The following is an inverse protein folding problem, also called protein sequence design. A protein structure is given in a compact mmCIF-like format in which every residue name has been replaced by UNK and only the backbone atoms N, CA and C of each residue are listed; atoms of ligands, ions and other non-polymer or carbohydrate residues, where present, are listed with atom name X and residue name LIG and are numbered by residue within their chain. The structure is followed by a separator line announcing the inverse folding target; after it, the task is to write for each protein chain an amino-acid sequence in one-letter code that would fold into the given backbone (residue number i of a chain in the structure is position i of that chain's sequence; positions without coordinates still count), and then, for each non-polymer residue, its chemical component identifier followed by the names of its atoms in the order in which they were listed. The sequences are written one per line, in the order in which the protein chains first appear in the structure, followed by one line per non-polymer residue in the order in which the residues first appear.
data_IF_238831247511
#
_entry.id   IF_238831247511
#
_cell.length_a   1.000
_cell.length_b   1.000
_cell.length_c   1.000
_cell.angle_alpha   90.00
_cell.angle_beta   90.00
_cell.angle_gamma   90.00
#
_symmetry.space_group_name_H-M   'P 1'
#
loop_
_entity.id
_entity.type
_entity.pdbx_description
1 polymer ?
#
# COMPACT_ATOMS: atom_id res chain seq x y z
N UNK A 1 -19.00 2.71 -1.36
CA UNK A 1 -18.71 2.75 -3.26
C UNK A 1 -20.54 2.59 -3.39
N UNK A 2 -21.14 1.79 -2.77
CA UNK A 2 -22.79 0.99 -3.00
C UNK A 2 -23.17 2.39 -2.35
N UNK A 3 -23.14 3.13 -1.98
CA UNK A 3 -23.86 4.24 -1.62
C UNK A 3 -23.70 5.18 -2.78
N UNK A 4 -22.59 5.27 -3.95
CA UNK A 4 -22.38 6.43 -4.81
C UNK A 4 -23.17 5.77 -5.93
N UNK A 5 -23.12 4.52 -6.30
CA UNK A 5 -23.76 3.76 -7.27
C UNK A 5 -25.49 3.97 -7.13
N UNK A 6 -25.51 3.74 -6.27
CA UNK A 6 -27.41 4.02 -5.53
C UNK A 6 -27.80 5.69 -5.86
N UNK A 7 -26.27 6.39 -6.06
CA UNK A 7 -26.85 8.10 -6.41
C UNK A 7 -26.93 8.21 -7.38
N UNK A 8 -26.42 7.67 -8.42
CA UNK A 8 -26.58 8.30 -10.02
C UNK A 8 -28.03 7.76 -10.68
N UNK A 9 -28.12 8.59 -11.44
CA UNK A 9 -29.64 8.41 -11.87
C UNK A 9 -30.13 6.98 -13.02
N UNK A 10 -31.22 6.44 -12.71
CA UNK A 10 -31.32 5.20 -13.27
C UNK A 10 -31.13 4.85 -14.82
N UNK A 11 -30.34 3.50 -15.20
CA UNK A 11 -30.05 3.27 -16.05
C UNK A 11 -28.68 2.54 -16.21
N UNK A 12 -28.06 2.00 -17.13
CA UNK A 12 -26.97 1.88 -17.41
C UNK A 12 -25.60 2.45 -16.75
N UNK A 13 -24.72 2.27 -16.49
CA UNK A 13 -23.43 3.18 -16.21
C UNK A 13 -22.88 3.71 -17.36
N UNK A 14 -22.22 4.77 -17.78
CA UNK A 14 -21.75 5.49 -18.42
C UNK A 14 -20.01 5.33 -17.99
N UNK A 15 -19.34 4.85 -19.10
CA UNK A 15 -17.97 4.88 -19.10
C UNK A 15 -17.36 5.68 -17.83
N UNK A 16 -17.51 7.28 -18.29
CA UNK A 16 -17.37 8.21 -17.43
C UNK A 16 -17.73 7.77 -15.76
N UNK A 17 -18.85 7.55 -15.50
CA UNK A 17 -19.37 7.46 -14.31
C UNK A 17 -18.31 6.04 -14.04
N UNK A 18 -18.06 4.89 -14.17
CA UNK A 18 -17.47 3.89 -14.21
C UNK A 18 -16.13 4.76 -13.43
N UNK A 19 -15.15 4.99 -14.52
CA UNK A 19 -13.80 5.97 -14.27
C UNK A 19 -13.75 6.93 -13.19
N UNK A 20 -15.35 7.67 -12.67
CA UNK A 20 -15.19 8.30 -11.69
C UNK A 20 -15.11 7.23 -10.43
N UNK A 21 -16.16 6.14 -10.78
CA UNK A 21 -16.66 5.95 -9.06
C UNK A 21 -14.92 4.79 -8.32
N UNK A 22 -14.06 4.52 -9.93
CA UNK A 22 -12.77 3.73 -9.80
C UNK A 22 -11.71 4.64 -9.29
N UNK A 23 -11.72 6.03 -9.59
CA UNK A 23 -10.77 6.76 -9.11
C UNK A 23 -11.33 7.22 -8.07
N UNK A 24 -12.59 7.30 -7.35
CA UNK A 24 -12.90 7.80 -5.92
C UNK A 24 -12.60 6.75 -5.35
N UNK A 25 -12.57 5.16 -5.52
CA UNK A 25 -12.54 4.19 -4.40
C UNK A 25 -11.30 3.92 -4.21
N UNK A 26 -10.22 4.28 -5.76
CA UNK A 26 -8.49 3.98 -5.24
C UNK A 26 -8.13 5.25 -4.60
N UNK A 27 -8.58 6.68 -4.51
CA UNK A 27 -8.56 7.67 -3.77
C UNK A 27 -8.63 7.68 -2.27
N UNK A 28 -9.85 6.66 -1.78
CA UNK A 28 -10.49 6.31 -0.45
C UNK A 28 -9.26 5.48 0.00
N UNK A 29 -8.65 4.50 -0.69
CA UNK A 29 -7.90 3.23 -0.03
C UNK A 29 -6.71 4.09 -0.08
N UNK A 30 -6.22 4.66 -1.09
CA UNK A 30 -5.22 5.60 -0.36
C UNK A 30 -5.13 6.40 0.83
N UNK A 31 -6.35 7.18 0.62
CA UNK A 31 -6.59 7.98 2.27
C UNK A 31 -6.46 7.08 3.49
N UNK A 32 -6.94 5.66 3.12
CA UNK A 32 -6.94 5.31 4.77
C UNK A 32 -5.58 4.53 4.82
N UNK A 33 -5.26 4.06 4.05
CA UNK A 33 -3.83 3.39 3.61
C UNK A 33 -2.77 4.21 4.41
N UNK A 34 -2.77 5.60 4.32
CA UNK A 34 -1.97 6.90 4.54
C UNK A 34 -1.80 7.52 6.09
N UNK A 35 -3.38 7.04 6.52
CA UNK A 35 -3.97 7.58 7.86
C UNK A 35 -3.15 6.64 8.62
N UNK A 36 -3.61 5.26 7.83
CA UNK A 36 -3.36 3.43 8.93
C UNK A 36 -1.60 4.02 8.99
N UNK A 37 -0.81 4.45 7.94
CA UNK A 37 0.82 4.44 8.55
C UNK A 37 1.04 5.55 8.91
N UNK A 38 0.66 6.94 8.89
CA UNK A 38 1.19 7.77 9.64
C UNK A 38 0.54 7.30 11.02
N UNK A 39 -0.44 6.83 11.47
CA UNK A 39 -0.38 6.80 13.15
C UNK A 39 0.73 5.81 13.47
N UNK A 40 0.91 4.66 12.86
CA UNK A 40 1.76 3.25 12.41
C UNK A 40 3.28 3.76 13.40
N UNK A 41 3.55 5.10 12.04
CA UNK A 41 4.78 5.72 11.88
C UNK A 41 4.76 6.42 13.36
N UNK A 42 3.81 7.12 13.70
CA UNK A 42 4.19 7.81 14.72
C UNK A 42 3.86 7.22 16.35
N UNK A 43 3.59 6.35 16.35
CA UNK A 43 3.72 4.83 17.26
C UNK A 43 5.39 4.69 17.24
N UNK A 44 5.58 3.85 16.26
CA UNK A 44 7.16 3.84 15.94
C UNK A 44 8.13 4.70 16.30
N UNK A 45 7.78 6.24 15.86
CA UNK A 45 8.39 6.67 16.67
C UNK A 45 8.79 7.50 18.06
N UNK A 46 7.90 7.53 18.54
CA UNK A 46 7.68 7.11 20.25
C UNK A 46 8.35 6.49 20.52
N UNK A 47 9.18 5.28 20.42
CA UNK A 47 9.39 4.19 20.64
C UNK A 47 11.32 3.95 19.84
N UNK A 48 11.33 4.69 18.84
CA UNK A 48 12.58 4.65 18.25
C UNK A 48 12.81 5.75 17.82
N UNK A 49 12.97 7.20 18.60
CA UNK A 49 13.43 8.23 17.76
C UNK A 49 14.21 8.60 16.75
N UNK A 50 15.00 7.64 16.20
CA UNK A 50 16.46 7.62 15.95
C UNK A 50 15.66 7.34 14.20
N UNK A 51 14.20 6.58 14.18
CA UNK A 51 13.55 6.39 12.44
C UNK A 51 14.20 5.34 12.41
N UNK A 52 14.18 5.27 11.05
CA UNK A 52 14.60 3.44 10.42
C UNK A 52 13.69 3.86 9.62
N UNK A 53 13.06 2.38 8.87
CA UNK A 53 13.12 2.15 7.27
C UNK A 53 11.06 1.69 7.87
N UNK A 54 10.58 2.74 6.09
CA UNK A 54 9.00 2.40 6.05
C UNK A 54 9.29 1.60 5.16
N UNK A 55 8.81 -0.09 5.11
CA UNK A 55 8.70 -0.85 4.07
C UNK A 55 7.27 -1.21 3.51
N UNK A 56 7.29 -0.80 2.11
CA UNK A 56 5.82 -1.46 1.57
C UNK A 56 6.26 -2.35 0.50
N UNK A 57 5.45 -3.28 1.03
CA UNK A 57 5.50 -4.85 0.17
C UNK A 57 4.15 -5.24 -0.62
N UNK A 58 4.06 -6.48 -0.99
CA UNK A 58 2.71 -7.06 -1.63
C UNK A 58 2.30 -6.41 -3.05
N UNK A 59 1.25 -6.87 -3.42
CA UNK A 59 0.23 -6.29 -4.59
C UNK A 59 0.18 -4.83 -4.56
N UNK A 60 -0.28 -4.34 -3.16
CA UNK A 60 -0.39 -3.02 -2.91
C UNK A 60 0.76 -2.29 -3.43
N UNK A 61 1.33 -2.59 -3.08
CA UNK A 61 3.01 -1.67 -3.41
C UNK A 61 3.24 -1.81 -5.30
N UNK A 62 2.69 -2.36 -5.92
CA UNK A 62 2.59 -2.11 -7.66
C UNK A 62 1.53 -1.28 -7.94
N UNK A 63 0.66 -0.95 -7.06
CA UNK A 63 -0.01 0.19 -7.39
C UNK A 63 1.09 1.59 -7.12
N UNK A 64 1.09 2.24 -8.00
CA UNK A 64 2.23 3.63 -8.03
C UNK A 64 1.61 4.98 -7.87
N UNK A 65 0.24 5.33 -7.69
CA UNK A 65 -0.21 6.39 -6.76
C UNK A 65 -0.18 6.13 -5.02
N UNK A 66 -0.28 5.11 -4.76
CA UNK A 66 -0.44 4.46 -3.27
C UNK A 66 1.11 4.03 -2.78
N UNK A 67 2.13 4.06 -4.02
CA UNK A 67 3.52 4.09 -3.65
C UNK A 67 3.78 5.26 -2.99
N UNK A 68 3.63 6.00 -4.22
CA UNK A 68 4.28 7.68 -4.10
C UNK A 68 4.05 8.59 -2.49
N UNK A 69 2.74 8.02 -2.31
CA UNK A 69 1.65 8.28 -0.94
C UNK A 69 2.59 7.95 0.31
N UNK A 70 2.87 6.60 0.13
CA UNK A 70 3.86 6.01 1.26
C UNK A 70 4.87 6.44 2.06
N UNK A 71 5.57 6.49 0.34
CA UNK A 71 6.85 7.12 0.26
C UNK A 71 7.11 8.82 0.69
N UNK A 72 5.99 9.43 0.12
CA UNK A 72 5.68 11.16 0.52
C UNK A 72 5.72 11.35 2.17
N UNK A 73 5.02 10.06 2.67
CA UNK A 73 4.71 10.14 4.12
C UNK A 73 6.32 9.64 5.08
N UNK A 74 6.98 8.82 4.48
CA UNK A 74 8.28 7.84 4.52
C UNK A 74 9.19 9.43 5.02
N UNK A 75 9.36 10.20 3.75
CA UNK A 75 9.69 11.37 3.53
C UNK A 75 9.69 12.50 4.85
N UNK A 76 8.27 12.50 4.86
CA UNK A 76 7.94 13.63 5.91
C UNK A 76 8.30 13.39 7.09
N UNK A 77 8.38 12.18 7.65
CA UNK A 77 8.87 11.58 8.86
C UNK A 77 10.29 11.38 9.00
N UNK A 78 11.12 11.79 8.16
CA UNK A 78 12.58 11.57 8.38
C UNK A 78 13.19 9.41 8.11
N UNK A 79 12.13 8.69 7.90
CA UNK A 79 12.12 7.59 7.45
C UNK A 79 12.69 6.82 6.12
N UNK A 80 13.20 6.27 5.91
CA UNK A 80 13.98 5.55 4.47
C UNK A 80 13.06 4.85 4.09
N UNK A 81 12.46 5.11 2.27
CA UNK A 81 11.44 4.38 2.54
C UNK A 81 12.10 3.08 1.11
N UNK A 82 11.77 1.91 1.69
CA UNK A 82 12.10 0.61 0.82
C UNK A 82 10.81 0.21 0.37
N UNK A 83 10.90 -0.56 -1.34
CA UNK A 83 10.17 -1.49 -1.64
C UNK A 83 10.55 -2.28 -2.69
N UNK A 84 10.20 -3.79 -2.68
CA UNK A 84 10.84 -4.65 -3.71
C UNK A 84 10.57 -4.01 -5.15
N UNK A 85 11.27 -4.57 -6.41
CA UNK A 85 10.99 -4.30 -7.61
C UNK A 85 9.99 -4.48 -7.80
N UNK A 86 8.81 -4.42 -8.95
CA UNK A 86 7.24 -4.51 -9.13
C UNK A 86 6.87 -5.61 -9.25
N UNK A 87 7.81 -6.25 -10.33
CA UNK A 87 8.21 -7.63 -10.11
C UNK A 87 7.89 -9.16 -9.37
N UNK A 88 8.47 -8.45 -7.82
CA UNK A 88 8.11 -9.27 -6.54
C UNK A 88 6.96 -8.42 -5.48
N UNK A 89 6.44 -7.85 -5.84
CA UNK A 89 5.48 -6.98 -5.10
C UNK A 89 4.31 -8.35 -5.16
N UNK A 90 4.10 -9.03 -6.13
CA UNK A 90 2.60 -9.89 -6.54
C UNK A 90 2.97 -11.07 -5.75
N UNK A 91 2.68 -12.22 -6.11
CA UNK A 91 2.85 -13.73 -5.30
C UNK A 91 3.65 -14.12 -6.28
N UNK A 92 4.58 -14.97 -5.95
CA UNK A 92 5.81 -15.23 -6.59
C UNK A 92 6.59 -16.46 -6.00
N UNK A 93 6.93 -17.43 -6.99
CA UNK A 93 7.88 -18.46 -6.68
C UNK A 93 9.18 -18.27 -5.93
N UNK A 94 9.64 -17.31 -5.63
CA UNK A 94 10.83 -17.13 -5.47
C UNK A 94 10.83 -16.34 -3.97
N UNK A 95 9.51 -15.90 -3.60
CA UNK A 95 9.09 -15.50 -2.32
C UNK A 95 9.50 -16.68 -1.39
N UNK A 96 8.49 -18.03 -1.63
CA UNK A 96 8.49 -18.97 -0.84
C UNK A 96 9.75 -19.91 -1.75
N UNK A 97 10.44 -19.97 -2.30
CA UNK A 97 11.89 -20.38 -2.17
C UNK A 97 12.64 -19.64 -1.22
N UNK A 98 13.06 -18.50 -1.30
CA UNK A 98 13.50 -17.87 -0.03
C UNK A 98 13.09 -18.02 1.23
N UNK A 99 11.87 -18.29 1.72
CA UNK A 99 11.33 -18.44 3.19
C UNK A 99 11.89 -19.89 3.17
N UNK A 100 11.70 -21.00 2.55
CA UNK A 100 12.18 -22.24 2.16
C UNK A 100 13.60 -22.46 2.70
N UNK A 101 14.67 -21.61 2.01
CA UNK A 101 16.20 -21.45 2.74
C UNK A 101 16.37 -20.76 3.73
N UNK A 102 15.56 -19.87 4.40
CA UNK A 102 15.74 -19.57 5.03
C UNK A 102 15.49 -20.01 6.63
N UNK A 103 14.71 -20.76 6.19
CA UNK A 103 13.81 -22.18 7.41
C UNK A 103 14.96 -22.86 7.54
N UNK A 104 15.24 -23.58 6.45
CA UNK A 104 16.56 -24.57 6.53
C UNK A 104 17.43 -23.74 6.90
N UNK A 105 18.16 -22.62 6.90
CA UNK A 105 19.33 -22.30 7.94
C UNK A 105 19.26 -22.08 9.10
N UNK A 106 17.72 -21.61 9.75
CA UNK A 106 17.42 -21.57 10.89
C UNK A 106 17.73 -23.02 11.58
N UNK A 107 17.61 -23.55 11.02
CA UNK A 107 16.77 -25.43 11.48
C UNK A 107 15.26 -25.26 11.75
N UNK A 108 14.45 -24.51 11.58
CA UNK A 108 13.26 -24.37 11.62
C UNK A 108 12.74 -25.83 10.46
#
# INVERSE_FOLDING_TARGET
MRQQIESLPPGPLKSQDINDLCASFQNAVADILEDRCKNAVEKFLNSYPQGGYLVLAGGVAANKPIRNRVKLLAKRFGLTFATPPIDLCTDNAGMIAWAGIEKLRTGN
#
